data_IF_853933819833
#
_entry.id   IF_853933819833
#
_cell.length_a   1.000
_cell.length_b   1.000
_cell.length_c   1.000
_cell.angle_alpha   90.00
_cell.angle_beta   90.00
_cell.angle_gamma   90.00
#
_symmetry.space_group_name_H-M   'P 1'
#
loop_
_entity.id
_entity.type
_entity.pdbx_description
1 polymer ?
#
# COMPACT_ATOMS: atom_id res chain seq x y z
N UNK A 1 -16.73 -16.27 0.02
CA UNK A 1 -16.48 -14.81 0.54
C UNK A 1 -16.17 -14.69 -0.60
N UNK A 2 -16.10 -13.13 -1.04
CA UNK A 2 -15.63 -12.22 -1.22
C UNK A 2 -14.29 -11.41 -1.18
N UNK A 3 -13.68 -11.69 -1.53
CA UNK A 3 -12.22 -10.55 -0.77
C UNK A 3 -12.25 -9.10 -0.88
N UNK A 4 -11.98 -8.56 -0.65
CA UNK A 4 -11.86 -6.74 -0.60
C UNK A 4 -10.52 -6.23 -1.67
N UNK A 5 -10.93 -5.62 -2.67
CA UNK A 5 -9.53 -4.67 -2.85
C UNK A 5 -9.55 -3.48 -2.89
N UNK A 6 -8.46 -2.84 -1.96
CA UNK A 6 -8.20 -1.33 -1.56
C UNK A 6 -7.33 -1.11 -2.68
N UNK A 7 -7.62 0.63 -3.31
CA UNK A 7 -6.68 0.99 -3.84
C UNK A 7 -6.53 2.76 -3.63
N UNK A 8 -5.15 3.08 -2.98
CA UNK A 8 -4.85 3.83 -2.36
C UNK A 8 -3.90 5.15 -3.33
N UNK A 9 -3.98 6.00 -3.72
CA UNK A 9 -3.00 6.93 -4.20
C UNK A 9 -2.51 8.10 -3.32
N UNK A 10 -1.57 8.24 -3.18
CA UNK A 10 -0.51 8.73 -2.42
C UNK A 10 0.33 10.13 -3.33
N UNK A 11 0.51 9.72 -4.22
CA UNK A 11 1.28 10.80 -4.88
C UNK A 11 0.49 12.04 -4.59
N UNK A 12 -0.05 12.33 -4.45
CA UNK A 12 -0.56 13.84 -4.22
C UNK A 12 -0.21 14.36 -2.83
N UNK A 13 -0.34 13.45 -1.97
CA UNK A 13 -0.75 13.33 -0.22
C UNK A 13 0.94 13.94 -0.13
N UNK A 14 2.05 13.36 -0.60
CA UNK A 14 3.27 13.08 -0.59
C UNK A 14 3.94 14.59 -1.50
N UNK A 15 3.15 14.96 -2.53
CA UNK A 15 3.49 16.41 -3.09
C UNK A 15 3.12 17.63 -2.30
N UNK A 16 1.91 17.44 -1.90
CA UNK A 16 1.35 18.62 -0.45
C UNK A 16 1.85 18.52 0.66
N UNK A 17 3.17 17.75 0.88
CA UNK A 17 3.79 17.38 2.33
C UNK A 17 2.70 17.03 3.47
N UNK A 18 1.85 16.33 3.22
CA UNK A 18 0.90 15.41 3.62
C UNK A 18 1.50 14.04 4.10
N UNK A 19 1.15 13.79 5.22
CA UNK A 19 1.46 12.26 5.93
C UNK A 19 0.82 11.66 5.23
N UNK A 20 1.04 10.19 4.32
CA UNK A 20 -0.09 9.41 3.84
C UNK A 20 0.30 8.25 5.23
N UNK A 21 1.33 8.16 6.20
CA UNK A 21 1.51 6.73 6.76
C UNK A 21 -0.10 6.22 7.63
N UNK A 22 -0.86 7.22 8.07
CA UNK A 22 -2.20 7.80 8.86
C UNK A 22 -3.26 6.71 7.93
N UNK A 23 -3.14 6.94 6.72
CA UNK A 23 -3.94 7.21 6.00
C UNK A 23 -4.01 5.42 5.11
N UNK A 24 -2.90 5.47 5.13
CA UNK A 24 -2.43 3.54 5.22
C UNK A 24 -2.94 2.78 5.85
N UNK A 25 -2.53 2.99 7.12
CA UNK A 25 -2.67 1.94 8.02
C UNK A 25 -4.33 2.13 7.83
N UNK A 26 -4.78 3.35 7.99
CA UNK A 26 -6.65 3.23 8.05
C UNK A 26 -6.84 2.61 6.86
N UNK A 27 -6.62 2.00 5.94
CA UNK A 27 -7.12 1.86 4.92
C UNK A 27 -6.25 -0.18 5.10
N UNK A 28 -5.65 -0.45 5.56
CA UNK A 28 -5.76 -1.62 5.65
C UNK A 28 -6.07 -1.90 6.90
N UNK A 29 -6.28 -1.51 7.96
CA UNK A 29 -7.06 -1.74 9.09
C UNK A 29 -8.68 -2.77 8.66
N UNK A 30 -8.55 -3.82 9.13
CA UNK A 30 -9.79 -4.37 8.89
C UNK A 30 -9.80 -5.52 7.81
N UNK A 31 -8.74 -5.44 7.15
CA UNK A 31 -8.98 -6.55 5.44
C UNK A 31 -8.07 -7.77 6.27
N UNK A 32 -8.65 -9.14 5.89
CA UNK A 32 -8.29 -10.30 6.17
C UNK A 32 -7.71 -11.30 5.48
N UNK A 33 -7.54 -11.94 5.16
CA UNK A 33 -6.45 -13.06 4.56
C UNK A 33 -6.99 -13.48 2.98
N UNK A 34 -6.33 -12.88 2.09
CA UNK A 34 -6.83 -13.01 0.91
C UNK A 34 -7.12 -11.73 0.22
N UNK A 35 -7.43 -10.27 1.10
CA UNK A 35 -7.41 -9.00 1.13
C UNK A 35 -6.42 -8.69 -0.01
N UNK A 36 -6.62 -7.44 -0.86
CA UNK A 36 -5.26 -7.12 -1.56
C UNK A 36 -5.42 -5.41 -1.22
N UNK A 37 -4.39 -4.98 -1.27
CA UNK A 37 -4.10 -3.15 -0.78
C UNK A 37 -3.67 -2.56 -2.04
N UNK A 38 -3.64 -2.04 -2.99
CA UNK A 38 -2.52 -1.85 -4.23
C UNK A 38 -1.93 -0.09 -3.65
N UNK A 39 -1.29 0.03 -3.56
CA UNK A 39 -0.64 1.27 -3.43
C UNK A 39 0.01 2.30 -4.12
N UNK A 40 -0.36 3.25 -5.06
CA UNK A 40 0.81 4.24 -5.83
C UNK A 40 1.05 5.32 -4.96
N UNK A 41 2.28 5.12 -5.23
CA UNK A 41 3.58 6.13 -4.65
C UNK A 41 3.98 6.80 -5.56
N UNK A 42 4.60 8.06 -5.62
CA UNK A 42 5.69 8.67 -6.45
C UNK A 42 7.52 8.17 -6.38
N UNK A 43 7.74 7.22 -5.35
CA UNK A 43 8.94 6.09 -5.12
C UNK A 43 8.50 5.45 -4.36
N UNK A 44 9.17 4.20 -4.36
CA UNK A 44 9.44 2.98 -3.45
C UNK A 44 9.49 3.55 -2.40
N UNK A 45 8.12 3.13 -1.70
CA UNK A 45 8.06 3.25 -0.38
C UNK A 45 9.00 2.48 0.66
N UNK A 46 9.97 2.40 0.20
CA UNK A 46 11.23 1.35 1.16
C UNK A 46 10.81 1.41 3.01
N UNK A 47 10.17 2.63 3.46
CA UNK A 47 10.29 2.11 5.14
C UNK A 47 8.87 1.36 5.59
N UNK A 48 7.83 1.66 4.00
CA UNK A 48 6.68 0.93 4.13
C UNK A 48 6.78 -0.70 4.40
N UNK A 49 7.28 -1.17 3.57
CA UNK A 49 7.81 -2.39 3.06
C UNK A 49 7.86 -3.70 4.09
N UNK A 50 8.96 -3.49 5.09
CA UNK A 50 8.92 -3.92 6.48
C UNK A 50 7.71 -4.03 7.30
N UNK A 51 7.08 -2.30 7.26
CA UNK A 51 5.89 -2.54 8.50
C UNK A 51 4.94 -3.72 7.95
N UNK A 52 4.22 -3.23 6.59
CA UNK A 52 3.36 -4.31 6.34
C UNK A 52 3.83 -6.03 6.13
N UNK A 53 5.18 -5.98 6.16
CA UNK A 53 4.90 -7.39 6.14
C UNK A 53 4.78 -7.94 7.07
N UNK A 54 5.74 -6.90 8.76
CA UNK A 54 5.25 -7.69 9.96
C UNK A 54 4.05 -7.80 10.61
N UNK A 55 3.26 -6.93 9.59
CA UNK A 55 1.35 -6.77 9.55
C UNK A 55 0.47 -8.22 9.29
N UNK A 56 1.71 -8.98 8.08
CA UNK A 56 1.34 -10.09 7.58
C UNK A 56 0.79 -10.01 6.43
N UNK A 57 1.38 -8.85 5.59
CA UNK A 57 1.19 -8.61 4.04
C UNK A 57 2.56 -9.11 3.33
N UNK A 58 2.20 -9.97 2.02
CA UNK A 58 3.17 -9.84 1.04
C UNK A 58 3.09 -8.62 0.21
N UNK A 59 4.35 -8.63 -0.80
CA UNK A 59 4.04 -7.35 -1.25
C UNK A 59 4.41 -7.27 -2.64
N UNK A 60 4.23 -6.85 -3.36
CA UNK A 60 5.03 -6.95 -5.52
C UNK A 60 5.11 -5.09 -5.40
N UNK A 61 6.75 -4.58 -5.53
CA UNK A 61 6.51 -3.33 -5.85
C UNK A 61 6.67 -3.31 -7.14
N UNK A 62 6.04 -2.37 -8.11
CA UNK A 62 6.47 -1.94 -9.77
C UNK A 62 6.35 -0.70 -9.74
N UNK A 63 7.26 -0.47 -10.71
CA UNK A 63 7.72 0.89 -11.21
C UNK A 63 7.26 1.38 -12.53
N UNK A 64 5.64 1.98 -12.68
CA UNK A 64 5.25 2.07 -13.77
C UNK A 64 6.09 3.35 -14.33
N UNK A 65 6.17 4.43 -14.13
CA UNK A 65 6.61 5.54 -14.91
C UNK A 65 7.45 6.10 -13.81
N UNK A 66 8.16 7.56 -14.16
CA UNK A 66 9.02 7.95 -13.16
C UNK A 66 8.17 8.66 -12.15
N UNK A 67 8.47 8.32 -11.15
CA UNK A 67 7.42 8.98 -10.05
C UNK A 67 5.96 8.41 -9.66
N UNK A 68 6.06 6.96 -10.70
CA UNK A 68 4.77 6.24 -10.19
C UNK A 68 5.05 4.56 -9.56
N UNK A 69 4.99 4.35 -8.61
CA UNK A 69 4.92 3.20 -8.11
C UNK A 69 4.33 2.72 -8.16
N UNK A 70 4.31 1.22 -8.26
CA UNK A 70 2.53 0.77 -7.42
C UNK A 70 3.19 -0.99 -6.66
N UNK A 71 2.18 -0.31 -5.64
CA UNK A 71 3.19 -1.98 -5.09
C UNK A 71 1.36 -2.41 -4.23
N UNK A 72 1.66 -3.61 -4.67
CA UNK A 72 0.66 -4.69 -4.40
C UNK A 72 1.16 -5.67 -3.26
N UNK A 73 -0.04 -5.45 -1.87
CA UNK A 73 -0.01 -5.91 -0.81
C UNK A 73 -1.53 -7.44 -0.89
N UNK A 74 -0.90 -7.99 -0.49
CA UNK A 74 -2.00 -9.39 -0.34
C UNK A 74 -1.42 -9.35 1.17
N UNK A 75 -2.60 -9.54 1.87
CA UNK A 75 -3.16 -10.33 3.15
C UNK A 75 -2.93 -11.61 3.14
N UNK A 76 -1.91 -12.35 4.13
CA UNK A 76 -1.55 -13.48 4.25
C UNK A 76 -2.61 -14.09 5.51
N UNK A 77 -3.07 -15.46 5.58
CA UNK A 77 -4.09 -15.85 6.26
C UNK A 77 -3.56 -15.98 7.99
#
# INVERSE_FOLDING_TARGET
MENKLIELDVREDIKNKLEPFQKIMQAITGLEAGDVFILHAPFKPAPLLPILKKKGFDYEAEELEKKHWKVTFTKRG
#
